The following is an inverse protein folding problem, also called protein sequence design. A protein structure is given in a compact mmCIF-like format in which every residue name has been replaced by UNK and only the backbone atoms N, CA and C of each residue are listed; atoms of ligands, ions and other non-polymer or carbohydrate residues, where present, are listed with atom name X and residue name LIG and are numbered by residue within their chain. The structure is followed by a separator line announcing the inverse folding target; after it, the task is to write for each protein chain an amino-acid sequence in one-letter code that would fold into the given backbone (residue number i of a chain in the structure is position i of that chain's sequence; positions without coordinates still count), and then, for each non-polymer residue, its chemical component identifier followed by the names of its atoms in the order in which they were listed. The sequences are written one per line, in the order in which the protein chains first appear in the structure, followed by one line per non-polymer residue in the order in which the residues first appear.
data_IF_516691749445
#
_entry.id   IF_516691749445
#
_cell.length_a   1.000
_cell.length_b   1.000
_cell.length_c   1.000
_cell.angle_alpha   90.00
_cell.angle_beta   90.00
_cell.angle_gamma   90.00
#
_symmetry.space_group_name_H-M   'P 1'
#
loop_
_entity.id
_entity.type
_entity.pdbx_description
1 polymer ?
#
# COMPACT_ATOMS: atom_id res chain seq x y z
N UNK A 1 -7.12 -10.75 -8.07
CA UNK A 1 -6.35 -10.29 -6.95
C UNK A 1 -5.12 -11.75 -6.56
N UNK A 2 -4.10 -11.37 -6.34
CA UNK A 2 -3.41 -12.29 -5.94
C UNK A 2 -3.06 -12.07 -4.51
N UNK A 3 -3.14 -13.77 -3.55
CA UNK A 3 -3.10 -12.88 -2.07
C UNK A 3 -1.29 -12.74 -1.62
N UNK A 4 -0.35 -13.85 -2.46
CA UNK A 4 0.68 -13.76 -1.93
C UNK A 4 1.73 -12.77 -2.40
N UNK A 5 1.30 -11.78 -3.59
CA UNK A 5 1.60 -11.23 -4.44
C UNK A 5 1.79 -9.61 -3.18
N UNK A 6 0.35 -10.13 -2.85
CA UNK A 6 0.30 -8.45 -1.39
C UNK A 6 0.89 -8.59 -0.17
N UNK A 7 1.12 -10.07 0.16
CA UNK A 7 1.68 -10.13 1.19
C UNK A 7 3.05 -9.99 1.46
N UNK A 8 4.07 -10.44 -0.15
CA UNK A 8 5.32 -10.15 0.02
C UNK A 8 5.17 -8.93 -0.41
N UNK A 9 3.96 -7.49 -0.80
CA UNK A 9 4.06 -6.17 -0.92
C UNK A 9 4.32 -5.96 0.32
N UNK A 10 3.14 -6.26 1.12
CA UNK A 10 3.38 -5.70 2.73
C UNK A 10 4.89 -5.88 3.27
N UNK A 11 4.92 -7.49 3.15
CA UNK A 11 6.72 -7.80 3.87
C UNK A 11 7.88 -6.37 3.08
N UNK A 12 7.96 -6.39 1.89
CA UNK A 12 8.47 -5.16 1.16
C UNK A 12 8.27 -3.77 1.58
N UNK A 13 6.83 -3.53 2.41
CA UNK A 13 6.81 -2.29 2.54
C UNK A 13 7.08 -2.08 4.17
N UNK A 14 7.03 -3.00 4.89
CA UNK A 14 7.96 -2.96 6.52
C UNK A 14 9.27 -2.73 6.32
N UNK A 15 10.32 -3.54 5.54
CA UNK A 15 11.75 -2.79 5.23
C UNK A 15 11.81 -1.57 5.33
N UNK A 16 11.18 -1.06 4.04
CA UNK A 16 11.19 0.32 3.69
C UNK A 16 10.49 1.35 4.49
N UNK A 17 9.43 0.51 5.75
CA UNK A 17 9.17 1.50 6.59
C UNK A 17 10.59 1.95 7.78
N UNK A 18 11.44 0.36 8.24
CA UNK A 18 12.43 0.80 8.76
C UNK A 18 13.03 1.52 8.47
N UNK A 19 13.80 2.02 7.31
CA UNK A 19 14.75 2.99 6.34
C UNK A 19 13.85 4.50 6.07
N UNK A 20 12.55 4.79 6.44
CA UNK A 20 12.20 5.51 5.99
C UNK A 20 12.86 6.84 7.09
N UNK A 21 13.04 7.98 5.79
CA UNK A 21 13.21 8.99 6.65
C UNK A 21 12.90 10.41 6.42
N UNK A 22 11.68 10.43 5.55
CA UNK A 22 10.56 11.56 5.64
C UNK A 22 9.37 11.41 5.45
N UNK A 23 8.62 12.38 5.75
CA UNK A 23 6.97 12.05 6.35
C UNK A 23 6.66 11.66 4.75
N UNK A 24 7.22 12.30 3.45
CA UNK A 24 6.52 11.98 2.08
C UNK A 24 6.93 10.47 1.76
N UNK A 25 8.04 10.07 2.66
CA UNK A 25 8.31 8.21 2.20
C UNK A 25 6.93 7.36 3.08
N UNK A 26 6.83 7.88 4.19
CA UNK A 26 6.00 7.12 5.20
C UNK A 26 4.63 7.52 4.71
N UNK A 27 4.62 8.30 4.24
CA UNK A 27 2.97 8.30 3.42
C UNK A 27 2.70 7.68 2.72
N UNK A 28 3.90 7.85 1.95
CA UNK A 28 3.63 6.51 0.24
C UNK A 28 3.55 5.00 1.24
N UNK A 29 4.34 4.70 1.97
CA UNK A 29 4.15 3.51 2.67
C UNK A 29 2.99 3.18 3.12
N UNK A 30 2.12 4.37 3.57
CA UNK A 30 1.25 3.72 4.43
C UNK A 30 -0.03 3.36 3.39
N UNK A 31 0.01 4.69 2.60
CA UNK A 31 -1.37 4.10 1.32
C UNK A 31 -0.63 2.82 0.88
N UNK A 32 0.02 2.58 0.09
CA UNK A 32 0.51 1.56 -0.32
C UNK A 32 0.26 0.04 0.38
N UNK A 33 0.48 -0.01 1.84
CA UNK A 33 0.34 -0.75 2.45
C UNK A 33 -1.79 -1.28 2.78
N UNK A 34 -1.66 0.04 3.14
CA UNK A 34 -3.78 0.10 2.75
C UNK A 34 -4.23 -0.83 1.51
N UNK A 35 -3.26 -0.15 0.78
CA UNK A 35 -3.87 -0.61 -0.85
C UNK A 35 -3.58 -1.73 -0.95
N UNK A 36 -2.40 -2.22 -0.56
CA UNK A 36 -2.45 -3.80 -0.25
C UNK A 36 -3.39 -4.93 0.20
N UNK A 37 -3.75 -4.15 1.72
CA UNK A 37 -4.26 -4.64 3.09
C UNK A 37 -6.06 -4.79 2.21
N UNK A 38 -6.54 -3.46 1.68
CA UNK A 38 -7.82 -3.65 1.17
C UNK A 38 -8.23 -4.84 -0.18
N UNK A 39 -6.70 -5.25 -1.00
CA UNK A 39 -7.19 -6.05 -1.94
C UNK A 39 -7.17 -7.64 -1.50
N UNK A 40 -6.58 -7.86 -0.66
CA UNK A 40 -6.55 -8.94 0.57
C UNK A 40 -8.26 -9.19 0.90
N UNK A 41 -8.65 -8.04 1.63
CA UNK A 41 -9.41 -8.16 1.97
C UNK A 41 -11.16 -8.26 1.17
N UNK A 42 -11.14 -7.32 0.38
CA UNK A 42 -12.12 -6.89 -0.50
C UNK A 42 -11.98 -7.98 -2.12
N UNK A 43 -11.10 -8.89 -2.41
CA UNK A 43 -10.85 -9.70 -3.67
C UNK A 43 -10.48 -8.75 -4.58
N UNK A 44 -10.92 -9.16 -5.93
CA UNK A 44 -10.42 -8.16 -7.56
C UNK A 44 -11.42 -7.22 -7.33
N UNK A 45 -11.63 -6.11 -6.44
CA UNK A 45 -12.62 -4.88 -6.67
C UNK A 45 -11.75 -4.06 -7.78
N UNK A 46 -12.01 -3.47 -8.88
CA UNK A 46 -11.77 -3.21 -10.32
C UNK A 46 -11.33 -1.46 -9.54
N UNK A 47 -10.40 -0.57 -8.83
CA UNK A 47 -10.17 0.22 -8.07
C UNK A 47 -8.39 0.90 -8.80
N UNK A 48 -8.81 1.35 -10.29
CA UNK A 48 -7.86 2.41 -10.45
C UNK A 48 -8.58 3.49 -9.58
N UNK A 49 -7.87 4.62 -9.58
CA UNK A 49 -8.41 6.15 -8.95
C UNK A 49 -7.93 5.69 -7.16
N UNK A 50 -7.26 6.11 -7.32
CA UNK A 50 -6.90 7.39 -5.96
C UNK A 50 -5.99 8.34 -5.67
N UNK A 51 -5.55 8.60 -7.06
CA UNK A 51 -4.64 10.26 -7.32
C UNK A 51 -5.75 11.06 -7.42
N UNK A 52 -5.88 12.63 -6.60
CA UNK A 52 -6.52 13.63 -6.42
C UNK A 52 -7.38 13.21 -5.08
N UNK A 53 -7.24 14.85 -4.24
CA UNK A 53 -7.96 15.34 -3.30
C UNK A 53 -6.91 15.36 -1.82
N UNK A 54 -5.85 16.01 -1.97
CA UNK A 54 -5.95 17.12 -0.70
C UNK A 54 -5.92 18.38 -1.24
N UNK A 55 -6.70 19.48 -0.97
CA UNK A 55 -6.85 20.96 -1.17
C UNK A 55 -6.23 21.12 -0.34
#
# INVERSE_FOLDING_TARGET
MNPAKQHRKLHKLQSRAEECLTRGEAQKILKKAAKAQRKLEQGPSSENETESEVR
#
